data_IF_766072866187
#
_entry.id   IF_766072866187
#
_cell.length_a   1.000
_cell.length_b   1.000
_cell.length_c   1.000
_cell.angle_alpha   90.00
_cell.angle_beta   90.00
_cell.angle_gamma   90.00
#
_symmetry.space_group_name_H-M   'P 1'
#
loop_
_entity.id
_entity.type
_entity.pdbx_description
1 polymer ?
#
# COMPACT_ATOMS: atom_id res chain seq x y z
N UNK A 1 -83.58 80.89 45.41
CA UNK A 1 -84.27 81.39 46.80
C UNK A 1 -85.18 80.21 47.19
N UNK A 2 -86.14 79.27 45.98
CA UNK A 2 -86.18 77.64 46.39
C UNK A 2 -85.20 76.97 46.07
N UNK A 3 -84.03 77.35 45.85
CA UNK A 3 -82.95 76.09 45.71
C UNK A 3 -82.27 76.31 47.38
N UNK A 4 -82.06 77.12 47.95
CA UNK A 4 -81.96 76.80 49.75
C UNK A 4 -82.57 76.53 50.49
N UNK A 5 -84.22 77.02 50.52
CA UNK A 5 -85.23 76.15 51.01
C UNK A 5 -85.29 74.53 50.65
N UNK A 6 -84.82 74.16 49.56
CA UNK A 6 -85.27 72.59 49.41
C UNK A 6 -83.86 72.06 50.01
N UNK A 7 -82.88 72.70 49.67
CA UNK A 7 -81.47 72.03 50.47
C UNK A 7 -81.47 72.02 52.31
N UNK A 8 -81.71 72.79 52.58
CA UNK A 8 -82.48 72.85 54.29
C UNK A 8 -83.38 72.24 54.61
N UNK A 9 -84.21 71.42 53.74
CA UNK A 9 -85.46 70.48 54.34
C UNK A 9 -84.39 68.85 53.68
N UNK A 10 -83.82 69.23 52.38
CA UNK A 10 -83.64 68.14 52.21
C UNK A 10 -82.18 67.61 53.38
N UNK A 11 -81.24 68.55 54.09
CA UNK A 11 -80.66 68.30 55.27
C UNK A 11 -81.27 67.98 56.71
N UNK A 12 -81.96 68.32 56.71
CA UNK A 12 -83.54 67.85 57.57
C UNK A 12 -83.85 66.53 57.77
N UNK A 13 -84.09 65.79 56.12
CA UNK A 13 -84.37 64.75 56.19
C UNK A 13 -83.37 63.44 56.42
N UNK A 14 -82.28 64.19 55.98
CA UNK A 14 -80.82 63.41 55.65
C UNK A 14 -80.93 63.09 57.70
N UNK A 15 -80.81 64.46 58.18
CA UNK A 15 -80.84 63.82 59.43
C UNK A 15 -81.51 63.12 60.32
N UNK A 16 -82.74 63.43 59.89
CA UNK A 16 -83.90 62.47 60.23
C UNK A 16 -83.23 60.73 60.11
N UNK A 17 -82.90 60.77 59.06
CA UNK A 17 -82.93 59.67 58.50
C UNK A 17 -81.78 58.59 58.99
N UNK A 18 -80.81 59.84 59.37
CA UNK A 18 -79.44 59.55 60.36
C UNK A 18 -79.65 58.75 61.54
N UNK A 19 -80.80 59.96 62.48
CA UNK A 19 -81.42 59.64 63.53
C UNK A 19 -82.06 58.42 63.49
N UNK A 20 -82.31 57.92 62.82
CA UNK A 20 -83.44 56.96 62.79
C UNK A 20 -82.38 55.37 62.47
N UNK A 21 -81.64 55.54 61.32
CA UNK A 21 -80.42 54.96 61.11
C UNK A 21 -79.42 54.46 62.76
N UNK A 22 -79.17 55.53 63.25
CA UNK A 22 -78.59 55.51 64.52
C UNK A 22 -79.35 54.59 65.51
N UNK A 23 -81.07 54.65 65.65
CA UNK A 23 -82.01 54.30 66.36
C UNK A 23 -81.79 52.87 65.97
N UNK A 24 -81.57 52.82 64.86
CA UNK A 24 -81.81 51.07 64.03
C UNK A 24 -80.49 50.44 65.04
N UNK A 25 -79.15 50.86 64.61
CA UNK A 25 -77.89 50.91 65.14
C UNK A 25 -78.37 50.32 66.50
N UNK A 26 -78.16 51.32 67.11
CA UNK A 26 -78.56 50.87 69.00
C UNK A 26 -79.83 49.88 69.33
N UNK A 27 -80.86 49.43 68.58
CA UNK A 27 -81.64 48.71 68.79
C UNK A 27 -80.86 47.40 68.72
N UNK A 28 -80.03 46.90 67.45
CA UNK A 28 -79.62 45.98 66.93
C UNK A 28 -78.22 45.94 67.96
N UNK A 29 -77.09 46.83 68.64
CA UNK A 29 -75.90 46.77 69.04
C UNK A 29 -76.73 46.27 70.64
N UNK A 30 -78.03 46.62 71.31
CA UNK A 30 -78.70 46.10 72.37
C UNK A 30 -79.27 44.88 72.48
N UNK A 31 -79.85 44.38 71.07
CA UNK A 31 -80.07 42.48 70.72
C UNK A 31 -78.25 41.81 71.16
N UNK A 32 -77.50 42.28 70.34
CA UNK A 32 -75.91 41.30 69.92
C UNK A 32 -75.35 41.50 71.92
N UNK A 33 -75.83 42.42 72.19
CA UNK A 33 -75.10 42.75 73.67
C UNK A 33 -75.10 41.21 74.58
N UNK A 34 -76.19 40.69 74.76
CA UNK A 34 -76.55 39.34 75.33
C UNK A 34 -75.24 38.29 75.23
N UNK A 35 -75.40 38.25 73.52
CA UNK A 35 -74.80 37.25 72.85
C UNK A 35 -73.39 37.65 72.94
N UNK A 36 -72.94 38.99 72.82
CA UNK A 36 -71.36 39.26 72.79
C UNK A 36 -71.02 38.69 74.55
N UNK A 37 -71.75 38.94 75.52
CA UNK A 37 -71.93 38.54 77.15
C UNK A 37 -71.21 36.69 77.09
N UNK A 38 -72.61 36.43 76.34
CA UNK A 38 -72.36 34.75 76.11
C UNK A 38 -71.21 34.47 76.00
N UNK A 39 -70.49 35.22 74.63
CA UNK A 39 -69.71 34.62 73.74
C UNK A 39 -68.46 34.53 74.92
N UNK A 40 -68.08 36.36 75.36
CA UNK A 40 -67.07 36.63 76.37
C UNK A 40 -66.81 35.10 77.92
N UNK A 41 -67.99 35.12 77.73
CA UNK A 41 -68.41 33.76 79.34
C UNK A 41 -67.75 32.44 78.79
N UNK A 42 -68.16 32.41 77.78
CA UNK A 42 -67.44 30.53 77.00
C UNK A 42 -66.05 31.01 76.74
N UNK A 43 -65.80 32.15 76.32
CA UNK A 43 -64.02 32.43 76.14
C UNK A 43 -63.23 31.92 76.93
N UNK A 44 -63.57 33.05 78.52
CA UNK A 44 -63.71 32.93 79.35
C UNK A 44 -63.33 31.79 79.99
N UNK A 45 -64.20 30.42 80.15
CA UNK A 45 -64.24 28.71 80.42
C UNK A 45 -62.83 28.20 79.65
N UNK A 46 -63.38 28.23 78.06
CA UNK A 46 -62.41 27.96 76.99
C UNK A 46 -60.59 28.84 77.84
N UNK A 47 -60.50 29.64 77.77
CA UNK A 47 -59.21 29.94 78.41
C UNK A 47 -58.54 29.02 79.95
N UNK A 48 -59.42 29.20 80.54
CA UNK A 48 -59.59 28.04 82.14
C UNK A 48 -59.01 27.18 81.64
N UNK A 49 -59.90 25.95 80.47
CA UNK A 49 -59.45 24.94 79.78
C UNK A 49 -58.42 24.83 79.34
N UNK A 50 -58.03 25.71 78.70
CA UNK A 50 -56.94 25.99 77.92
C UNK A 50 -55.61 26.05 79.07
N UNK A 51 -55.66 26.82 79.94
CA UNK A 51 -53.97 26.75 81.33
C UNK A 51 -54.30 25.62 81.94
N UNK A 52 -55.40 25.14 82.19
CA UNK A 52 -55.32 23.86 83.45
C UNK A 52 -54.59 22.34 82.07
N UNK A 53 -54.93 22.19 81.10
CA UNK A 53 -54.77 21.47 79.78
C UNK A 53 -52.97 21.85 79.82
N UNK A 54 -52.46 22.93 80.01
CA UNK A 54 -51.24 23.61 79.42
C UNK A 54 -50.44 22.96 80.90
N UNK A 55 -50.85 23.30 81.80
CA UNK A 55 -50.36 23.37 83.14
C UNK A 55 -50.36 21.22 83.36
N UNK A 56 -51.06 20.95 83.17
CA UNK A 56 -50.97 19.15 83.13
C UNK A 56 -50.20 18.76 81.74
N UNK A 57 -49.55 19.31 80.68
CA UNK A 57 -48.91 19.05 79.93
C UNK A 57 -47.15 19.22 80.44
N UNK A 58 -47.33 20.32 81.58
CA UNK A 58 -46.24 20.63 81.89
C UNK A 58 -45.59 19.77 83.03
N UNK A 59 -46.66 19.30 83.63
CA UNK A 59 -46.30 18.23 84.85
C UNK A 59 -46.51 16.86 83.93
N UNK A 60 -46.48 16.75 82.83
CA UNK A 60 -46.42 15.42 82.35
C UNK A 60 -45.20 15.51 81.31
N UNK A 61 -44.62 16.58 81.44
CA UNK A 61 -43.13 16.44 80.50
C UNK A 61 -42.30 16.74 81.26
N UNK A 62 -42.31 17.31 82.75
CA UNK A 62 -41.57 16.84 84.09
C UNK A 62 -41.18 15.39 83.75
N UNK A 63 -42.17 14.62 83.99
CA UNK A 63 -42.35 13.61 84.70
C UNK A 63 -41.61 12.71 83.15
N UNK A 64 -41.92 12.99 82.40
CA UNK A 64 -41.14 12.32 81.26
C UNK A 64 -39.98 12.94 81.08
N UNK A 65 -39.28 14.13 81.63
CA UNK A 65 -37.68 14.58 81.75
C UNK A 65 -37.51 13.78 82.51
N UNK A 66 -37.69 13.57 83.78
CA UNK A 66 -36.99 12.91 84.73
C UNK A 66 -35.89 11.80 84.18
N UNK A 67 -35.03 11.59 84.52
CA UNK A 67 -34.62 10.68 84.15
C UNK A 67 -33.87 9.44 85.28
N UNK A 68 -34.70 9.49 86.43
CA UNK A 68 -34.67 8.60 87.70
C UNK A 68 -35.85 7.73 87.67
N UNK A 69 -36.74 7.95 86.63
CA UNK A 69 -37.81 6.99 86.76
C UNK A 69 -37.50 5.57 86.20
N UNK A 70 -37.03 4.55 87.28
CA UNK A 70 -36.75 3.71 87.31
C UNK A 70 -37.08 2.36 85.94
N UNK A 71 -38.81 2.48 86.01
CA UNK A 71 -39.32 2.06 84.43
C UNK A 71 -39.21 2.45 83.52
N UNK A 72 -38.18 3.52 83.13
CA UNK A 72 -37.91 4.39 81.83
C UNK A 72 -36.71 3.99 81.48
N UNK A 73 -35.66 3.52 82.30
CA UNK A 73 -34.58 2.88 82.45
C UNK A 73 -33.93 1.43 81.67
N UNK A 74 -33.69 1.29 80.58
CA UNK A 74 -33.00 -0.37 80.44
C UNK A 74 -31.87 -0.26 80.86
N UNK A 75 -31.44 -0.93 81.46
CA UNK A 75 -30.11 -1.48 82.11
C UNK A 75 -29.60 -2.24 80.69
N UNK A 76 -28.80 -1.64 79.98
CA UNK A 76 -27.62 -2.53 79.38
C UNK A 76 -26.56 -3.68 79.61
N UNK A 77 -26.66 -4.70 79.17
CA UNK A 77 -25.99 -5.73 80.18
C UNK A 77 -24.52 -5.60 79.54
N UNK A 78 -23.82 -5.33 80.13
CA UNK A 78 -22.14 -4.95 80.02
C UNK A 78 -21.62 -4.90 81.33
N UNK A 79 -20.23 -4.85 81.05
CA UNK A 79 -19.63 -3.86 82.14
C UNK A 79 -18.97 -2.94 81.45
N UNK A 80 -19.58 -1.29 81.76
CA UNK A 80 -18.38 -0.54 81.35
C UNK A 80 -16.67 -0.78 81.73
N UNK A 81 -16.07 -0.55 80.76
CA UNK A 81 -14.44 -0.29 81.18
C UNK A 81 -14.15 0.25 81.72
N UNK A 82 -13.61 0.01 83.15
CA UNK A 82 -12.98 1.27 83.72
C UNK A 82 -12.01 1.87 82.88
N UNK A 83 -11.74 3.38 82.73
CA UNK A 83 -10.94 4.45 82.39
C UNK A 83 -9.73 3.64 82.21
N UNK A 84 -9.14 2.69 83.72
CA UNK A 84 -7.48 2.55 83.12
C UNK A 84 -7.96 0.53 82.40
N UNK A 85 -9.09 0.22 82.86
CA UNK A 85 -8.68 -0.93 81.65
C UNK A 85 -9.08 -0.15 79.74
N UNK A 86 -9.58 0.71 79.89
CA UNK A 86 -9.41 1.01 78.56
C UNK A 86 -8.39 1.42 78.10
N UNK A 87 -7.22 2.16 79.09
CA UNK A 87 -6.43 2.82 78.90
C UNK A 87 -5.13 1.57 78.69
N UNK A 88 -5.27 0.36 79.32
CA UNK A 88 -4.40 -0.62 79.17
C UNK A 88 -4.42 -1.11 78.07
N UNK A 89 -5.87 -1.19 77.62
CA UNK A 89 -6.06 -1.95 75.86
C UNK A 89 -5.59 -1.14 74.76
N UNK A 90 -5.47 0.53 75.14
CA UNK A 90 -5.02 1.27 74.28
C UNK A 90 -3.36 0.89 74.36
N UNK A 91 -2.77 1.02 75.02
CA UNK A 91 -1.45 0.77 75.34
C UNK A 91 -1.12 -0.21 74.36
N UNK A 92 -2.29 -1.69 74.87
CA UNK A 92 -1.73 -2.99 74.04
C UNK A 92 -1.97 -2.64 72.26
N UNK A 93 -2.17 -2.11 72.00
CA UNK A 93 -3.35 -2.06 70.89
C UNK A 93 -2.20 -1.04 69.92
N UNK A 94 -1.87 0.32 70.61
CA UNK A 94 -0.55 1.00 70.27
C UNK A 94 0.94 0.15 70.19
N UNK A 95 0.89 -1.09 71.34
CA UNK A 95 2.02 -1.97 71.22
C UNK A 95 2.22 -2.89 70.26
N UNK A 96 0.84 -3.30 69.40
CA UNK A 96 0.84 -4.21 68.64
C UNK A 96 0.93 -4.04 67.29
N UNK A 97 0.76 -2.24 67.37
CA UNK A 97 0.53 -1.13 65.75
C UNK A 97 2.09 -1.36 65.69
N UNK A 98 2.69 -0.72 66.50
CA UNK A 98 4.18 -0.37 66.70
C UNK A 98 4.98 -1.74 65.88
N UNK A 99 4.68 -2.78 66.07
CA UNK A 99 5.14 -4.12 65.96
C UNK A 99 5.02 -4.46 64.36
N UNK A 100 3.74 -4.03 64.06
CA UNK A 100 3.02 -4.27 62.65
C UNK A 100 3.89 -3.32 61.50
N UNK A 101 4.11 -2.15 62.13
CA UNK A 101 4.78 -0.93 61.38
C UNK A 101 6.37 -1.52 61.28
N UNK A 102 6.74 -1.88 62.79
CA UNK A 102 8.93 -2.25 62.04
C UNK A 102 8.60 -3.32 61.40
N UNK A 103 7.61 -4.51 60.86
CA UNK A 103 7.77 -5.44 60.11
C UNK A 103 7.93 -5.01 58.94
N UNK A 104 6.96 -3.79 58.83
CA UNK A 104 6.14 -3.07 57.62
C UNK A 104 7.68 -2.79 56.77
N UNK A 105 8.28 -1.84 57.71
CA UNK A 105 9.22 -1.07 57.36
C UNK A 105 10.55 -2.17 56.78
N UNK A 106 10.92 -3.44 57.62
CA UNK A 106 11.46 -4.50 57.17
C UNK A 106 11.42 -4.54 55.98
N UNK A 107 10.34 -5.03 55.58
CA UNK A 107 9.61 -5.76 54.19
C UNK A 107 10.06 -4.91 53.06
N UNK A 108 9.64 -3.19 53.23
CA UNK A 108 9.61 -2.52 52.38
C UNK A 108 11.75 -2.04 51.67
N UNK A 109 12.34 -2.37 52.69
CA UNK A 109 13.95 -2.44 53.18
C UNK A 109 14.01 -3.74 52.04
N UNK A 110 13.66 -4.67 52.17
CA UNK A 110 14.02 -5.99 51.23
C UNK A 110 13.25 -6.02 49.74
N UNK A 111 11.95 -5.39 49.78
CA UNK A 111 11.33 -5.05 48.26
C UNK A 111 12.43 -4.18 47.66
N UNK A 112 12.80 -3.11 48.31
CA UNK A 112 13.33 -2.32 47.85
C UNK A 112 15.00 -3.24 47.50
N UNK A 113 15.63 -3.85 47.92
CA UNK A 113 17.29 -4.38 47.55
C UNK A 113 16.73 -5.36 46.52
N UNK A 114 15.67 -6.18 46.56
CA UNK A 114 15.11 -7.07 45.92
C UNK A 114 14.68 -6.78 43.82
N UNK A 115 14.32 -5.35 44.62
CA UNK A 115 13.74 -4.63 43.22
C UNK A 115 15.09 -4.21 42.11
N UNK A 116 16.10 -3.59 43.38
CA UNK A 116 17.29 -3.28 42.63
C UNK A 116 17.90 -3.78 41.76
N UNK A 117 18.39 -5.26 42.73
CA UNK A 117 18.47 -6.61 42.20
C UNK A 117 18.51 -7.07 40.62
N UNK A 118 16.74 -7.53 40.65
CA UNK A 118 16.12 -7.31 39.50
C UNK A 118 16.35 -6.44 38.14
N UNK A 119 15.84 -5.15 38.20
CA UNK A 119 16.57 -4.24 37.48
C UNK A 119 17.92 -4.31 37.08
N UNK A 120 19.12 -4.40 37.51
CA UNK A 120 20.15 -4.82 37.28
C UNK A 120 20.59 -6.36 36.42
N UNK A 121 20.00 -6.83 36.93
CA UNK A 121 19.90 -8.59 36.52
C UNK A 121 18.87 -8.47 35.06
N UNK A 122 17.88 -7.49 34.87
CA UNK A 122 17.46 -6.87 33.49
C UNK A 122 17.78 -6.67 33.16
N UNK A 123 18.47 -5.17 33.11
CA UNK A 123 19.30 -4.29 32.49
C UNK A 123 20.28 -5.16 31.70
N UNK A 124 21.42 -6.39 32.48
CA UNK A 124 22.48 -7.00 32.32
C UNK A 124 21.53 -8.22 31.22
N UNK A 125 20.54 -8.61 31.13
CA UNK A 125 20.53 -9.70 30.22
C UNK A 125 19.80 -8.41 29.31
N UNK A 126 19.19 -7.68 28.82
CA UNK A 126 18.65 -7.01 27.91
C UNK A 126 19.89 -6.60 27.04
N UNK A 127 21.16 -6.44 27.69
CA UNK A 127 22.30 -5.91 26.98
C UNK A 127 22.53 -7.55 26.15
N UNK A 128 22.73 -8.35 27.19
CA UNK A 128 23.30 -9.40 26.72
C UNK A 128 22.25 -10.00 25.27
N UNK A 129 21.26 -10.31 25.33
CA UNK A 129 20.15 -10.32 24.10
C UNK A 129 20.64 -9.57 22.69
N UNK A 130 20.75 -8.14 23.17
CA UNK A 130 21.34 -7.49 22.31
C UNK A 130 22.24 -7.40 21.65
N UNK A 131 23.06 -7.97 21.86
CA UNK A 131 24.67 -8.69 21.66
C UNK A 131 24.90 -9.85 20.74
N UNK A 132 23.97 -10.75 21.51
CA UNK A 132 23.69 -12.16 21.19
C UNK A 132 23.11 -12.19 19.59
N UNK A 133 21.71 -11.14 19.47
CA UNK A 133 21.12 -10.99 18.04
C UNK A 133 22.28 -10.40 17.21
N UNK A 134 23.18 -9.16 17.30
CA UNK A 134 24.30 -8.58 16.25
C UNK A 134 24.91 -9.90 15.68
N UNK A 135 25.45 -10.56 16.92
CA UNK A 135 26.17 -11.62 16.54
C UNK A 135 25.28 -13.18 15.60
N UNK A 136 24.26 -13.34 15.97
CA UNK A 136 23.57 -14.10 14.79
C UNK A 136 23.40 -13.07 13.05
N UNK A 137 22.84 -11.99 13.47
CA UNK A 137 22.63 -11.56 12.22
C UNK A 137 24.22 -11.44 11.54
N UNK A 138 25.26 -10.89 12.38
CA UNK A 138 26.41 -11.12 11.21
C UNK A 138 26.77 -12.67 10.44
N UNK A 139 26.54 -13.47 11.93
CA UNK A 139 26.79 -14.76 11.62
C UNK A 139 25.94 -15.45 10.00
N UNK A 140 24.16 -14.75 10.12
CA UNK A 140 24.10 -15.39 9.16
C UNK A 140 24.45 -14.71 7.48
N UNK A 141 24.91 -13.14 7.96
CA UNK A 141 25.67 -12.72 6.61
C UNK A 141 26.66 -13.27 6.03
N UNK A 142 27.27 -14.21 6.95
CA UNK A 142 28.46 -14.96 6.58
C UNK A 142 27.99 -15.96 5.74
N UNK A 143 27.18 -16.62 6.30
CA UNK A 143 26.57 -17.74 6.02
C UNK A 143 25.76 -17.58 4.39
N UNK A 144 25.21 -16.34 4.21
CA UNK A 144 24.82 -16.36 3.00
C UNK A 144 25.63 -16.24 2.37
N UNK A 145 26.79 -15.21 2.52
CA UNK A 145 28.06 -14.80 1.60
C UNK A 145 28.80 -16.20 1.38
N UNK A 146 29.01 -17.21 2.23
CA UNK A 146 29.48 -18.15 2.12
C UNK A 146 29.15 -19.23 0.67
N UNK A 147 27.66 -19.17 0.94
CA UNK A 147 26.53 -20.26 -0.30
C UNK A 147 26.51 -19.10 -1.77
N UNK A 148 26.62 -17.86 -1.59
CA UNK A 148 26.82 -16.90 -2.91
C UNK A 148 28.28 -17.46 -3.46
N UNK A 149 29.40 -17.92 -2.43
CA UNK A 149 30.37 -18.06 -3.44
C UNK A 149 30.42 -19.22 -3.52
N UNK A 150 29.99 -20.31 -2.69
CA UNK A 150 30.06 -21.81 -3.90
C UNK A 150 28.81 -22.01 -4.59
N UNK A 151 27.75 -21.44 -4.76
CA UNK A 151 27.12 -21.03 -6.13
C UNK A 151 27.79 -20.88 -7.01
N UNK A 152 28.97 -19.54 -7.25
CA UNK A 152 29.39 -19.35 -8.17
C UNK A 152 31.05 -19.98 -8.48
N UNK A 153 31.40 -20.70 -7.10
CA UNK A 153 31.96 -21.55 -7.59
C UNK A 153 31.71 -23.00 -8.22
N UNK A 154 30.67 -23.59 -7.94
CA UNK A 154 29.78 -24.55 -8.59
C UNK A 154 29.92 -24.43 -10.24
N UNK A 155 29.25 -23.03 -10.49
CA UNK A 155 29.08 -22.59 -11.81
C UNK A 155 30.60 -22.98 -12.68
N UNK A 156 31.52 -22.08 -12.08
CA UNK A 156 32.64 -22.28 -12.58
C UNK A 156 33.03 -23.19 -13.09
N UNK A 157 33.13 -24.44 -11.94
CA UNK A 157 33.57 -25.38 -12.04
C UNK A 157 32.50 -26.42 -12.87
N UNK A 158 31.69 -26.19 -13.36
CA UNK A 158 30.54 -27.18 -14.10
C UNK A 158 31.08 -25.99 -15.79
N UNK A 159 31.51 -24.88 -15.97
CA UNK A 159 32.05 -24.25 -17.06
C UNK A 159 33.45 -25.23 -17.25
N UNK A 160 34.40 -25.17 -16.16
CA UNK A 160 35.86 -25.78 -16.18
C UNK A 160 35.62 -27.28 -17.10
N UNK A 161 34.41 -27.96 -16.24
CA UNK A 161 34.31 -29.28 -16.87
C UNK A 161 33.97 -29.52 -18.36
N UNK A 162 32.69 -28.48 -19.02
CA UNK A 162 32.81 -28.36 -20.12
C UNK A 162 33.87 -28.38 -21.13
N UNK A 163 34.55 -27.08 -20.55
CA UNK A 163 35.82 -26.79 -21.44
C UNK A 163 36.88 -27.85 -21.71
N UNK A 164 36.71 -28.38 -20.50
CA UNK A 164 38.01 -29.77 -20.15
C UNK A 164 37.42 -30.81 -21.23
N UNK A 165 35.83 -30.77 -21.41
CA UNK A 165 35.27 -32.15 -21.87
C UNK A 165 35.72 -31.52 -23.54
N UNK A 166 35.34 -30.80 -23.92
CA UNK A 166 35.65 -30.01 -25.33
C UNK A 166 37.14 -30.43 -25.73
N UNK A 167 38.19 -29.75 -24.45
CA UNK A 167 39.47 -30.07 -24.60
C UNK A 167 39.90 -31.46 -25.47
N UNK A 168 39.37 -32.75 -24.92
CA UNK A 168 39.50 -33.68 -24.29
C UNK A 168 39.30 -34.39 -26.09
N UNK A 169 37.68 -33.66 -25.92
CA UNK A 169 37.15 -33.88 -27.93
C UNK A 169 37.91 -33.80 -29.06
N UNK A 170 38.53 -32.51 -28.95
CA UNK A 170 39.16 -31.85 -29.60
C UNK A 170 40.66 -32.32 -30.02
N UNK A 171 41.49 -32.84 -28.42
CA UNK A 171 42.77 -33.55 -28.95
C UNK A 171 42.18 -35.12 -29.37
N UNK A 172 41.04 -35.42 -29.37
CA UNK A 172 40.97 -36.67 -29.90
C UNK A 172 41.10 -37.07 -31.43
N UNK A 173 40.31 -35.64 -31.64
CA UNK A 173 39.96 -35.72 -33.19
C UNK A 173 41.18 -35.19 -34.07
N UNK A 174 42.11 -34.50 -33.67
CA UNK A 174 43.43 -33.90 -33.68
C UNK A 174 44.51 -35.38 -33.87
N UNK A 175 44.32 -35.72 -32.77
CA UNK A 175 45.15 -37.49 -32.79
C UNK A 175 44.84 -38.32 -33.95
N UNK A 176 42.87 -38.42 -33.85
CA UNK A 176 42.50 -39.03 -35.33
C UNK A 176 42.82 -38.95 -36.62
N UNK A 177 43.25 -37.65 -36.85
CA UNK A 177 43.41 -37.12 -38.25
C UNK A 177 44.93 -37.28 -38.38
N UNK A 178 45.83 -37.12 -37.46
CA UNK A 178 47.06 -37.23 -37.07
C UNK A 178 47.37 -38.76 -37.49
N UNK A 179 46.85 -39.58 -37.43
CA UNK A 179 46.85 -41.11 -37.30
C UNK A 179 46.50 -41.37 -38.49
N UNK A 180 45.10 -40.74 -39.28
CA UNK A 180 44.74 -40.85 -40.91
C UNK A 180 45.67 -40.32 -41.67
N UNK A 181 46.55 -39.29 -41.14
CA UNK A 181 47.75 -38.88 -42.59
C UNK A 181 48.71 -39.67 -42.08
N UNK A 182 48.88 -40.25 -41.03
CA UNK A 182 50.16 -40.98 -41.29
C UNK A 182 50.05 -42.54 -42.03
N UNK A 183 48.70 -42.58 -41.71
CA UNK A 183 48.38 -43.88 -43.10
C UNK A 183 48.16 -43.67 -44.11
N UNK A 184 48.03 -42.50 -44.34
CA UNK A 184 48.20 -42.01 -45.67
C UNK A 184 49.75 -41.94 -46.32
N UNK A 185 50.19 -40.86 -45.76
CA UNK A 185 51.52 -41.17 -45.76
C UNK A 185 52.38 -42.28 -46.23
N UNK A 186 52.18 -43.10 -45.21
CA UNK A 186 52.74 -44.54 -45.14
C UNK A 186 52.39 -45.50 -46.25
N UNK A 187 51.22 -45.09 -46.60
CA UNK A 187 50.93 -46.16 -48.42
C UNK A 187 51.79 -44.99 -49.53
N UNK A 188 51.62 -43.51 -49.14
CA UNK A 188 52.46 -42.88 -50.69
C UNK A 188 53.66 -43.15 -50.69
N UNK A 189 54.21 -43.44 -49.13
CA UNK A 189 55.90 -44.07 -49.55
C UNK A 189 56.39 -45.30 -50.11
N UNK A 190 55.15 -45.96 -49.63
CA UNK A 190 55.14 -47.36 -50.47
C UNK A 190 54.66 -47.03 -52.06
N UNK A 191 54.33 -46.44 -52.37
CA UNK A 191 53.62 -46.64 -53.98
C UNK A 191 52.18 -46.87 -54.01
N UNK A 192 51.83 -47.05 -52.86
CA UNK A 192 50.11 -47.89 -52.63
C UNK A 192 49.47 -46.41 -53.02
N UNK A 193 48.14 -46.72 -54.35
CA UNK A 193 46.54 -45.43 -53.97
C UNK A 193 46.14 -45.27 -52.98
N UNK A 194 46.13 -43.83 -52.50
CA UNK A 194 45.26 -43.71 -51.43
C UNK A 194 43.73 -44.49 -51.95
N UNK A 195 42.86 -44.28 -50.38
CA UNK A 195 41.62 -44.36 -50.19
C UNK A 195 40.72 -44.36 -51.48
N UNK A 196 39.82 -45.60 -52.13
CA UNK A 196 38.87 -45.14 -53.29
C UNK A 196 37.97 -43.75 -52.39
N UNK A 197 37.73 -43.66 -51.41
CA UNK A 197 36.84 -42.61 -50.73
C UNK A 197 37.20 -41.31 -51.07
N UNK A 198 38.41 -41.09 -50.34
CA UNK A 198 39.28 -40.02 -50.90
C UNK A 198 39.28 -39.38 -52.26
N UNK A 199 39.32 -40.16 -53.15
CA UNK A 199 39.35 -39.29 -54.24
C UNK A 199 37.89 -39.34 -54.99
N UNK A 200 36.80 -40.08 -54.28
CA UNK A 200 35.58 -39.78 -54.48
C UNK A 200 34.97 -38.72 -53.80
N UNK A 201 35.72 -37.85 -52.90
CA UNK A 201 35.78 -36.77 -52.12
C UNK A 201 36.50 -35.49 -52.70
N UNK A 202 37.50 -35.85 -53.50
CA UNK A 202 38.40 -35.18 -54.49
C UNK A 202 37.79 -34.55 -55.50
N UNK A 203 36.75 -35.60 -55.84
CA UNK A 203 36.01 -35.54 -56.93
C UNK A 203 35.09 -34.51 -57.10
N UNK A 204 34.86 -34.20 -55.73
CA UNK A 204 33.06 -33.43 -55.46
C UNK A 204 33.93 -32.45 -55.13
N UNK A 205 35.39 -32.25 -54.49
CA UNK A 205 35.57 -30.70 -54.43
C UNK A 205 36.14 -30.10 -55.95
N UNK A 206 36.56 -30.76 -56.19
CA UNK A 206 36.58 -30.06 -58.38
C UNK A 206 35.54 -29.85 -58.69
N UNK A 207 34.48 -30.71 -58.61
CA UNK A 207 33.20 -30.53 -59.32
C UNK A 207 32.23 -29.03 -58.28
N UNK A 208 32.40 -29.16 -57.16
CA UNK A 208 31.96 -27.61 -56.48
C UNK A 208 32.78 -26.43 -56.90
N UNK A 209 34.35 -26.60 -56.91
CA UNK A 209 34.97 -25.23 -57.32
C UNK A 209 34.75 -25.09 -59.03
N UNK A 210 34.40 -25.81 -59.81
CA UNK A 210 34.12 -25.59 -61.20
C UNK A 210 32.62 -24.99 -61.32
N UNK A 211 31.92 -25.22 -60.53
CA UNK A 211 30.33 -25.06 -60.12
C UNK A 211 30.46 -23.20 -59.58
N UNK A 212 31.51 -23.23 -58.63
CA UNK A 212 31.86 -21.64 -58.07
C UNK A 212 32.50 -21.12 -59.04
N UNK A 213 33.49 -21.59 -60.07
CA UNK A 213 34.12 -20.11 -61.14
C UNK A 213 33.15 -20.17 -61.92
N UNK A 214 32.22 -21.01 -62.65
CA UNK A 214 31.36 -20.83 -63.31
C UNK A 214 30.09 -20.07 -62.91
N UNK A 215 29.70 -19.93 -61.45
CA UNK A 215 28.95 -19.11 -61.14
C UNK A 215 29.36 -17.87 -61.01
N UNK A 216 30.58 -17.17 -60.66
CA UNK A 216 31.23 -16.12 -60.50
C UNK A 216 31.66 -15.26 -61.99
N UNK A 217 31.73 -16.35 -63.10
CA UNK A 217 32.33 -16.01 -64.41
C UNK A 217 30.27 -15.38 -64.46
N UNK A 218 29.60 -16.02 -64.85
CA UNK A 218 28.14 -15.90 -64.94
C UNK A 218 28.16 -14.39 -64.12
N UNK A 219 28.28 -14.46 -62.79
CA UNK A 219 27.45 -12.95 -62.20
C UNK A 219 28.63 -11.47 -62.89
N UNK A 220 29.95 -11.93 -63.27
CA UNK A 220 30.71 -10.56 -63.79
C UNK A 220 30.40 -10.44 -64.88
N UNK A 221 29.64 -11.47 -65.83
CA UNK A 221 29.21 -11.52 -66.81
C UNK A 221 27.72 -10.26 -66.64
N UNK A 222 26.86 -10.85 -65.79
CA UNK A 222 25.49 -10.44 -65.82
C UNK A 222 25.96 -8.64 -65.26
N UNK A 223 27.11 -8.32 -64.15
CA UNK A 223 27.17 -7.08 -63.85
C UNK A 223 28.22 -6.36 -64.72
N UNK A 224 28.56 -6.71 -66.33
CA UNK A 224 29.05 -5.87 -67.58
C UNK A 224 27.77 -5.67 -68.14
N UNK A 225 26.92 -6.48 -68.49
CA UNK A 225 25.65 -6.83 -68.82
C UNK A 225 24.69 -5.42 -68.32
N UNK A 226 24.85 -5.58 -66.88
CA UNK A 226 23.95 -4.56 -66.61
C UNK A 226 24.74 -3.80 -66.59
N UNK A 227 25.87 -3.11 -66.50
CA UNK A 227 26.46 -1.81 -66.87
C UNK A 227 26.38 -1.00 -68.17
N UNK A 228 26.34 -2.05 -69.40
CA UNK A 228 26.48 -2.04 -70.47
C UNK A 228 24.44 -1.25 -70.75
N UNK A 229 23.61 -1.79 -69.59
CA UNK A 229 22.12 -1.52 -70.05
C UNK A 229 21.78 0.04 -68.84
N UNK A 230 22.94 0.36 -68.28
CA UNK A 230 23.12 1.57 -67.86
C UNK A 230 22.56 2.52 -68.29
N UNK A 231 21.64 3.43 -69.29
CA UNK A 231 22.00 4.84 -69.56
C UNK A 231 22.42 6.08 -68.97
N UNK A 232 23.11 7.12 -69.51
CA UNK A 232 23.74 8.08 -69.19
C UNK A 232 23.31 8.65 -67.89
N UNK A 233 21.51 9.15 -68.02
CA UNK A 233 20.65 9.28 -67.30
C UNK A 233 20.28 8.47 -65.72
N UNK A 234 21.32 7.68 -65.94
CA UNK A 234 21.34 6.45 -64.50
C UNK A 234 20.19 5.07 -64.70
N UNK A 235 19.10 5.18 -65.61
CA UNK A 235 17.81 4.47 -65.94
C UNK A 235 18.56 3.08 -66.28
N UNK A 236 17.83 1.83 -66.04
CA UNK A 236 18.44 0.38 -66.55
C UNK A 236 17.31 0.56 -68.30
N UNK A 237 17.64 0.00 -69.24
CA UNK A 237 17.19 -0.25 -70.35
C UNK A 237 17.40 -1.60 -70.92
N UNK A 238 16.24 -2.48 -71.17
CA UNK A 238 16.55 -3.51 -71.86
C UNK A 238 16.61 -3.97 -72.92
N UNK A 239 16.63 -2.91 -73.99
CA UNK A 239 16.59 -2.44 -75.31
C UNK A 239 17.97 -2.67 -75.78
N UNK A 240 18.52 -3.51 -76.64
CA UNK A 240 20.40 -3.82 -77.27
C UNK A 240 20.66 -2.12 -77.79
N UNK A 241 21.64 -1.62 -77.17
CA UNK A 241 21.86 -0.62 -77.83
C UNK A 241 22.62 -1.33 -79.16
N UNK A 242 22.14 0.02 -79.62
CA UNK A 242 22.41 0.73 -81.32
C UNK A 242 23.58 0.72 -81.65
N UNK A 243 24.88 0.18 -82.21
CA UNK A 243 26.23 1.00 -82.70
C UNK A 243 25.53 1.90 -82.85
N UNK A 244 26.25 3.06 -82.58
CA UNK A 244 26.05 4.55 -83.14
C UNK A 244 27.41 5.22 -83.94
N UNK A 245 28.34 4.77 -83.98
CA UNK A 245 29.41 5.24 -84.76
C UNK A 245 29.82 3.54 -85.42
N UNK A 246 30.84 3.58 -86.96
CA UNK A 246 30.94 2.71 -87.37
C UNK A 246 32.77 3.30 -86.72
N UNK A 247 33.91 2.36 -86.78
CA UNK A 247 35.12 2.25 -86.92
C UNK A 247 35.87 2.50 -88.27
N UNK A 248 36.13 3.30 -89.00
CA UNK A 248 36.91 3.63 -90.54
C UNK A 248 37.99 2.79 -89.86
N UNK A 249 38.14 1.96 -91.28
CA UNK A 249 39.54 1.12 -91.60
C UNK A 249 40.29 2.18 -92.11
N UNK A 250 41.48 3.06 -91.71
CA UNK A 250 42.11 3.84 -92.40
C UNK A 250 43.91 3.59 -91.65
N UNK A 251 44.05 3.37 -92.46
CA UNK A 251 45.84 3.08 -92.24
C UNK A 251 46.61 3.77 -91.66
N UNK A 252 46.20 4.75 -91.20
CA UNK A 252 47.34 6.06 -90.44
C UNK A 252 47.18 7.10 -89.63
N UNK A 253 46.22 6.79 -88.84
CA UNK A 253 45.57 6.97 -87.53
C UNK A 253 44.98 5.97 -86.44
N UNK A 254 45.00 6.27 -85.40
CA UNK A 254 43.78 5.55 -84.46
C UNK A 254 42.96 5.39 -84.90
N UNK A 255 41.95 4.76 -85.08
CA UNK A 255 40.46 4.93 -86.07
C UNK A 255 39.60 5.59 -84.94
N UNK A 256 39.01 6.69 -84.61
CA UNK A 256 38.29 7.32 -83.89
C UNK A 256 36.78 6.86 -84.39
N UNK A 257 36.09 6.55 -83.09
CA UNK A 257 34.41 5.70 -83.74
C UNK A 257 33.98 7.29 -84.24
N UNK A 258 33.20 6.81 -85.84
CA UNK A 258 32.56 7.87 -86.31
C UNK A 258 31.69 8.17 -86.37
N UNK A 259 30.50 9.18 -85.98
CA UNK A 259 29.36 8.66 -86.10
C UNK A 259 28.48 8.75 -87.47
N UNK A 260 27.36 7.60 -87.64
CA UNK A 260 27.02 7.33 -88.83
C UNK A 260 26.19 8.43 -89.73
N UNK A 261 25.76 9.43 -89.21
CA UNK A 261 25.37 10.42 -89.71
C UNK A 261 23.88 10.52 -90.12
N UNK A 262 23.20 11.07 -91.28
CA UNK A 262 21.70 10.95 -92.03
C UNK A 262 21.50 9.36 -92.17
N UNK A 263 22.88 8.79 -92.84
CA UNK A 263 22.31 7.97 -93.18
C UNK A 263 22.55 6.42 -92.64
N UNK A 264 22.44 6.66 -91.28
CA UNK A 264 22.29 5.37 -90.07
C UNK A 264 21.83 4.11 -90.74
N UNK A 265 22.44 3.07 -90.51
CA UNK A 265 22.38 1.51 -90.66
C UNK A 265 20.91 1.45 -89.59
N UNK A 266 20.05 1.31 -90.78
CA UNK A 266 18.58 0.95 -89.57
C UNK A 266 18.64 -0.90 -89.62
N UNK A 267 19.04 -1.49 -88.72
CA UNK A 267 18.27 -3.05 -88.60
C UNK A 267 16.78 -2.97 -88.32
N UNK A 268 16.11 -3.43 -89.76
CA UNK A 268 14.49 -3.88 -90.01
C UNK A 268 14.09 -4.37 -88.49
N UNK A 269 13.04 -3.52 -88.38
CA UNK A 269 12.71 -4.50 -86.64
C UNK A 269 11.96 -5.76 -87.30
N UNK A 270 12.43 -6.85 -86.72
CA UNK A 270 11.72 -8.10 -86.99
C UNK A 270 10.09 -8.41 -87.01
N UNK A 271 9.66 -8.91 -88.02
CA UNK A 271 8.17 -8.83 -88.68
C UNK A 271 7.88 -9.16 -87.57
N UNK A 272 6.89 -8.40 -86.46
CA UNK A 272 5.97 -9.23 -85.36
C UNK A 272 5.40 -10.78 -85.77
N UNK A 273 5.19 -11.23 -84.49
CA UNK A 273 4.54 -12.72 -84.74
C UNK A 273 3.35 -12.62 -85.91
N UNK A 274 2.61 -11.56 -85.56
CA UNK A 274 1.38 -10.96 -86.39
C UNK A 274 1.24 -10.78 -87.84
N UNK A 275 2.40 -11.04 -88.28
CA UNK A 275 2.46 -10.62 -89.84
C UNK A 275 2.64 -11.71 -90.68
N UNK A 276 1.88 -13.20 -90.15
CA UNK A 276 2.30 -14.27 -91.05
C UNK A 276 1.24 -14.11 -92.64
N UNK A 277 0.12 -13.41 -92.43
CA UNK A 277 -1.18 -13.24 -93.02
C UNK A 277 -0.67 -12.38 -95.13
N UNK A 278 0.15 -12.00 -95.03
CA UNK A 278 0.16 -11.26 -96.13
C UNK A 278 0.86 -12.10 -97.52
N UNK A 279 -0.38 -12.82 -98.28
CA UNK A 279 0.10 -13.18 -99.60
C UNK A 279 0.69 -12.64 -100.57
N UNK A 280 1.27 -13.08 -101.36
CA UNK A 280 2.38 -12.26 -101.95
C UNK A 280 1.30 -12.78 -103.32
N UNK A 281 0.39 -11.66 -104.03
CA UNK A 281 -0.30 -11.74 -105.47
C UNK A 281 0.41 -12.75 -106.43
N UNK A 282 -0.40 -14.01 -106.58
CA UNK A 282 0.45 -14.81 -108.03
C UNK A 282 0.42 -13.84 -109.63
N UNK A 283 1.84 -13.42 -110.26
CA UNK A 283 1.75 -13.24 -111.05
C UNK A 283 0.98 -13.93 -112.28
N UNK A 284 0.30 -13.49 -112.59
CA UNK A 284 -0.02 -14.62 -113.96
C UNK A 284 0.64 -14.34 -115.43
N UNK A 285 1.03 -15.42 -115.94
CA UNK A 285 2.33 -15.29 -117.24
C UNK A 285 1.08 -14.83 -118.38
N UNK A 286 1.77 -13.37 -119.13
CA UNK A 286 1.13 -12.92 -120.15
C UNK A 286 1.68 -14.22 -121.45
N UNK A 287 0.60 -14.37 -121.87
CA UNK A 287 1.10 -15.45 -123.44
C UNK A 287 0.91 -14.57 -124.32
N UNK A 288 2.33 -14.20 -124.78
CA UNK A 288 2.30 -14.06 -126.38
C UNK A 288 4.18 -13.44 -126.22
#
# INVERSE_FOLDING_TARGET
IKERHKMSLNELEILRNSIAEKQRQISVTKKLLPVKSALDADLAVLQIQFAQCTDRIRDLEKQFINPGDKNRIRLLRGKDLTEAEMIKKLDELELQLAKKEEKLLEKDFIFEQVSRLTDRLCSKTEACKQDTLLLAKKMNGYQKRIKDVTEKMMALVAELSMKQALTIELQKEVKEKEEFIFYCNSRLEKGLPLNKDIEREWMKVLRDEQMYEMALTEKFRELRERDNQLLPNGVYTSAEQRPNAYIPEADATLPVPKPYGALAPFKPSEPGSNMRHIRKPVIKPIEI
#
